data_IF_451941765119
#
_entry.id   IF_451941765119
#
_cell.length_a   1.000
_cell.length_b   1.000
_cell.length_c   1.000
_cell.angle_alpha   90.00
_cell.angle_beta   90.00
_cell.angle_gamma   90.00
#
_symmetry.space_group_name_H-M   'P 1'
#
loop_
_entity.id
_entity.type
_entity.pdbx_description
1 polymer ?
#
# COMPACT_ATOMS: atom_id res chain seq x y z
N UNK A 1 4.74 -7.04 4.79
CA UNK A 1 5.21 -5.50 6.00
C UNK A 1 4.85 -5.80 7.39
N UNK A 2 3.75 -6.41 7.38
CA UNK A 2 3.07 -6.38 8.79
C UNK A 2 4.31 -7.68 10.08
N UNK A 3 4.34 -8.04 9.30
CA UNK A 3 5.22 -9.02 9.91
C UNK A 3 6.92 -8.31 9.96
N UNK A 4 6.91 -7.59 9.25
CA UNK A 4 8.55 -6.44 9.43
C UNK A 4 8.00 -5.52 10.27
N UNK A 5 7.20 -4.85 10.52
CA UNK A 5 6.73 -3.80 11.20
C UNK A 5 7.03 -4.56 12.68
N UNK A 6 6.61 -5.52 13.03
CA UNK A 6 6.57 -6.63 13.78
C UNK A 6 7.98 -6.22 14.72
N UNK A 7 8.34 -6.98 13.71
CA UNK A 7 10.46 -7.42 14.08
C UNK A 7 11.13 -6.54 14.31
N UNK A 8 10.16 -5.39 13.69
CA UNK A 8 11.19 -3.77 13.94
C UNK A 8 10.36 -2.83 15.40
N UNK A 9 9.47 -3.36 15.67
CA UNK A 9 8.94 -3.30 17.11
C UNK A 9 7.86 -1.61 16.84
N UNK A 10 7.06 -1.64 15.50
CA UNK A 10 6.67 -0.33 15.20
C UNK A 10 4.94 -1.42 15.46
N UNK A 11 3.91 -1.06 15.74
CA UNK A 11 2.56 -1.11 15.68
C UNK A 11 1.61 -0.42 14.50
N UNK A 12 0.86 -1.11 14.09
CA UNK A 12 -0.23 -0.77 12.75
C UNK A 12 -1.33 -0.83 13.61
N UNK A 13 -1.84 0.73 13.44
CA UNK A 13 -3.12 0.58 14.08
C UNK A 13 -4.36 0.33 13.26
N UNK A 14 -4.03 0.01 11.80
CA UNK A 14 -5.15 -0.15 10.82
C UNK A 14 -4.66 -0.82 9.70
N UNK A 15 -5.64 -1.75 9.45
CA UNK A 15 -5.35 -2.14 7.66
C UNK A 15 -6.75 -1.74 7.04
N UNK A 16 -6.28 -1.15 5.80
CA UNK A 16 -6.94 -0.85 4.57
C UNK A 16 -6.83 -1.18 3.24
N UNK A 17 -8.07 -2.15 3.36
CA UNK A 17 -8.21 -3.00 2.08
C UNK A 17 -9.21 -2.44 1.06
N UNK A 18 -8.47 -2.10 -0.42
CA UNK A 18 -9.60 -1.64 -1.26
C UNK A 18 -9.58 -2.84 -2.32
N UNK A 19 -10.76 -3.01 -3.03
CA UNK A 19 -10.89 -3.84 -3.88
C UNK A 19 -11.83 -3.61 -5.15
N UNK A 20 -11.97 -4.03 -5.73
CA UNK A 20 -13.12 -3.77 -7.38
C UNK A 20 -14.37 -5.06 -7.36
N UNK A 21 -13.78 -5.88 -7.81
CA UNK A 21 -14.98 -7.37 -7.88
C UNK A 21 -14.82 -8.08 -7.30
N UNK A 22 -13.84 -8.86 -6.40
CA UNK A 22 -14.06 -9.83 -5.40
C UNK A 22 -12.62 -9.45 -4.30
N UNK A 23 -13.15 -10.51 -3.12
CA UNK A 23 -11.64 -10.97 -2.03
C UNK A 23 -11.44 -11.93 -2.00
N UNK A 24 -10.74 -12.26 -1.47
CA UNK A 24 -10.51 -13.92 -0.60
C UNK A 24 -11.50 -14.00 0.89
N UNK A 25 -11.68 -14.19 1.19
CA UNK A 25 -12.82 -13.75 2.50
C UNK A 25 -12.32 -14.66 3.50
N UNK A 26 -12.05 -15.90 3.27
CA UNK A 26 -11.07 -16.37 4.07
C UNK A 26 -9.74 -15.81 4.75
N UNK A 27 -9.12 -15.09 3.69
CA UNK A 27 -7.85 -14.45 3.73
C UNK A 27 -8.25 -13.14 4.41
N UNK A 28 -9.21 -12.75 4.23
CA UNK A 28 -9.67 -11.38 5.28
C UNK A 28 -9.75 -11.79 6.69
N UNK A 29 -11.12 -12.95 6.61
CA UNK A 29 -11.29 -13.23 8.14
C UNK A 29 -10.21 -13.39 9.07
N UNK A 30 -9.34 -13.98 8.51
CA UNK A 30 -7.99 -14.35 9.12
C UNK A 30 -7.34 -13.07 9.40
N UNK A 31 -7.04 -12.34 8.38
CA UNK A 31 -6.28 -10.82 8.92
C UNK A 31 -7.22 -9.95 10.04
N UNK A 32 -8.57 -10.06 9.92
CA UNK A 32 -9.27 -9.66 11.08
C UNK A 32 -9.05 -9.90 12.13
N UNK A 33 -8.59 -11.17 12.50
CA UNK A 33 -8.67 -11.86 13.59
C UNK A 33 -7.23 -11.08 14.05
N UNK A 34 -6.35 -10.83 13.28
CA UNK A 34 -4.64 -10.23 13.63
C UNK A 34 -5.18 -8.56 13.92
N UNK A 35 -5.67 -8.28 12.93
CA UNK A 35 -6.06 -7.38 12.91
C UNK A 35 -7.34 -6.63 12.82
N UNK A 36 -8.00 -6.28 14.01
CA UNK A 36 -9.24 -5.80 14.38
C UNK A 36 -9.78 -4.93 13.75
N UNK A 37 -8.89 -3.97 13.77
CA UNK A 37 -9.17 -2.82 12.52
C UNK A 37 -9.13 -2.87 11.19
N UNK A 38 -9.04 -3.63 10.87
CA UNK A 38 -9.38 -4.28 9.22
C UNK A 38 -10.47 -3.21 8.66
N UNK A 39 -10.44 -2.41 7.44
CA UNK A 39 -11.30 -2.14 6.79
C UNK A 39 -11.20 -2.21 5.19
N UNK A 40 -12.64 -3.53 5.23
CA UNK A 40 -12.64 -3.24 3.16
C UNK A 40 -13.54 -2.12 2.55
N UNK A 41 -12.84 -1.45 1.72
CA UNK A 41 -13.72 -0.84 0.54
C UNK A 41 -13.63 -1.08 -0.52
N UNK A 42 -14.94 -1.88 -1.14
CA UNK A 42 -15.40 -1.69 -2.50
C UNK A 42 -15.24 -0.08 -3.41
N UNK A 43 -14.75 -0.02 -4.36
CA UNK A 43 -14.36 0.75 -4.89
C UNK A 43 -15.81 1.47 -5.74
N UNK A 44 -16.28 2.63 -5.96
CA UNK A 44 -17.38 2.88 -6.24
C UNK A 44 -18.56 2.58 -5.78
N UNK A 45 -19.09 1.93 -4.78
CA UNK A 45 -19.66 1.38 -3.66
C UNK A 45 -19.13 2.61 -2.24
N UNK A 46 -18.96 3.18 -2.10
CA UNK A 46 -18.44 4.15 -0.65
C UNK A 46 -19.51 4.97 -0.05
N UNK A 47 -20.79 4.43 0.24
CA UNK A 47 -21.72 4.86 0.73
C UNK A 47 -21.22 5.56 2.30
N UNK A 48 -20.64 4.76 2.80
CA UNK A 48 -20.70 5.15 4.37
C UNK A 48 -19.64 6.08 4.34
N UNK A 49 -18.33 5.70 3.41
CA UNK A 49 -17.65 7.11 3.42
C UNK A 49 -18.10 8.35 3.03
N UNK A 50 -19.51 8.61 2.08
CA UNK A 50 -20.03 9.35 1.88
C UNK A 50 -20.80 10.20 2.74
N UNK A 51 -21.36 9.05 3.54
CA UNK A 51 -22.42 9.43 5.16
C UNK A 51 -21.11 10.37 5.95
N UNK A 52 -20.00 9.93 5.86
CA UNK A 52 -19.05 10.67 6.76
C UNK A 52 -18.29 11.77 6.37
N UNK A 53 -18.18 11.56 5.33
CA UNK A 53 -17.72 12.91 4.77
C UNK A 53 -18.95 14.30 4.74
N UNK A 54 -20.18 13.85 4.31
CA UNK A 54 -21.29 14.83 4.59
C UNK A 54 -21.42 15.41 6.04
N UNK A 55 -21.36 14.39 6.76
CA UNK A 55 -21.12 14.42 8.55
C UNK A 55 -20.44 15.68 8.67
N UNK A 56 -19.29 15.49 8.49
CA UNK A 56 -17.95 16.70 8.43
C UNK A 56 -18.19 17.81 7.71
N UNK A 57 -19.50 18.07 6.87
CA UNK A 57 -19.89 19.15 6.37
C UNK A 57 -19.15 19.20 4.57
N UNK A 58 -18.19 18.67 4.28
CA UNK A 58 -17.49 18.19 3.19
C UNK A 58 -18.71 18.45 1.92
N UNK A 59 -18.83 18.84 0.93
CA UNK A 59 -19.70 19.15 -0.42
C UNK A 59 -19.13 18.02 -0.99
N UNK A 60 -20.42 17.09 -1.31
CA UNK A 60 -20.31 16.16 -2.21
C UNK A 60 -19.55 16.59 -3.74
N UNK A 61 -19.66 17.57 -4.15
CA UNK A 61 -19.06 17.70 -5.34
C UNK A 61 -17.48 18.11 -5.32
N UNK A 62 -17.05 17.90 -4.57
CA UNK A 62 -15.38 17.84 -3.88
C UNK A 62 -15.07 16.29 -3.49
N UNK A 63 -16.42 15.54 -2.79
CA UNK A 63 -15.32 14.27 -2.89
C UNK A 63 -16.06 13.49 -4.13
N UNK A 64 -16.73 13.52 -4.89
CA UNK A 64 -17.53 12.47 -5.39
C UNK A 64 -16.70 11.84 -5.91
N UNK A 65 -16.04 13.05 -7.03
CA UNK A 65 -15.23 12.88 -8.37
C UNK A 65 -14.05 12.10 -8.14
N UNK A 66 -13.46 11.71 -6.71
CA UNK A 66 -12.51 11.21 -6.23
C UNK A 66 -12.51 10.01 -5.80
N UNK A 67 -13.70 9.43 -5.51
CA UNK A 67 -14.18 8.03 -5.16
C UNK A 67 -15.25 7.55 -5.71
N UNK A 68 -15.36 7.58 -7.20
CA UNK A 68 -15.89 7.28 -8.17
C UNK A 68 -15.58 7.80 -9.73
N UNK A 69 -15.86 6.62 -10.21
CA UNK A 69 -15.48 6.67 -11.69
C UNK A 69 -16.40 5.96 -12.46
N UNK A 70 -16.50 7.12 -13.24
CA UNK A 70 -18.41 6.66 -14.42
C UNK A 70 -17.81 5.83 -15.31
N UNK A 71 -16.81 6.03 -15.94
CA UNK A 71 -16.55 5.58 -17.25
C UNK A 71 -15.72 4.11 -18.06
N UNK A 72 -15.12 3.64 -16.76
CA UNK A 72 -14.53 2.46 -16.56
C UNK A 72 -14.77 0.86 -16.67
N UNK A 73 -16.36 0.88 -15.60
CA UNK A 73 -17.03 -0.37 -15.33
C UNK A 73 -17.43 -0.81 -16.42
N UNK A 74 -17.84 -0.26 -17.78
CA UNK A 74 -18.13 -0.87 -19.19
C UNK A 74 -16.95 -2.04 -19.11
N UNK A 75 -15.58 -1.64 -18.70
CA UNK A 75 -14.43 -2.53 -19.27
C UNK A 75 -14.31 -3.24 -17.81
N UNK A 76 -14.71 -3.30 -16.66
CA UNK A 76 -14.55 -3.77 -15.81
C UNK A 76 -13.22 -3.50 -15.10
N UNK A 77 -12.39 -2.03 -15.70
CA UNK A 77 -11.05 -1.61 -14.70
C UNK A 77 -11.88 -0.20 -14.60
N UNK A 78 -11.54 -0.42 -13.41
CA UNK A 78 -11.10 1.16 -12.19
C UNK A 78 -9.91 1.95 -12.63
N UNK A 79 -9.67 3.26 -12.14
CA UNK A 79 -9.07 4.10 -12.09
C UNK A 79 -7.79 3.76 -10.84
N UNK A 80 -6.40 3.46 -11.17
CA UNK A 80 -5.80 3.30 -9.79
C UNK A 80 -6.11 4.34 -9.21
N UNK A 81 -6.22 5.79 -9.21
CA UNK A 81 -6.57 6.98 -8.84
C UNK A 81 -8.00 6.76 -7.85
N UNK A 82 -8.57 6.33 -8.52
CA UNK A 82 -9.76 6.00 -7.26
C UNK A 82 -9.72 5.42 -6.43
N UNK A 83 -9.20 4.11 -6.53
CA UNK A 83 -8.56 3.10 -4.59
C UNK A 83 -7.88 3.88 -3.93
N UNK A 84 -6.61 4.73 -4.67
CA UNK A 84 -5.68 5.21 -4.26
C UNK A 84 -7.02 6.51 -2.95
N UNK A 85 -7.12 7.49 -4.08
CA UNK A 85 -8.43 8.25 -3.43
C UNK A 85 -8.92 7.70 -2.43
N UNK A 86 -9.63 6.52 -2.64
CA UNK A 86 -10.88 5.81 -1.75
C UNK A 86 -10.07 5.72 -0.01
N UNK A 87 -8.77 5.12 -0.30
CA UNK A 87 -8.01 4.79 0.98
C UNK A 87 -7.60 6.22 1.77
N UNK A 88 -7.08 6.86 0.82
CA UNK A 88 -6.43 8.24 0.91
C UNK A 88 -7.68 9.12 2.43
N UNK A 89 -8.69 8.88 1.59
CA UNK A 89 -10.19 9.44 2.39
C UNK A 89 -10.14 8.97 3.94
N UNK A 90 -10.37 7.37 3.51
CA UNK A 90 -10.76 6.61 4.51
C UNK A 90 -9.37 6.85 6.02
N UNK A 91 -8.57 6.47 5.20
CA UNK A 91 -7.27 7.03 6.42
C UNK A 91 -7.57 8.13 7.18
N UNK A 92 -7.86 9.35 6.29
CA UNK A 92 -8.11 10.96 6.98
C UNK A 92 -9.14 10.95 7.82
N UNK A 93 -10.45 10.01 7.55
CA UNK A 93 -11.66 10.01 8.66
C UNK A 93 -11.24 8.89 9.00
N UNK A 94 -10.22 8.27 9.84
CA UNK A 94 -9.80 7.26 10.69
C UNK A 94 -8.91 8.24 11.44
N UNK A 95 -8.68 9.26 11.19
CA UNK A 95 -7.86 10.52 11.66
C UNK A 95 -6.23 9.57 12.28
N UNK A 96 -5.64 8.68 11.12
CA UNK A 96 -4.58 8.73 10.74
C UNK A 96 -3.33 9.61 10.53
N UNK A 97 -2.65 9.29 11.31
CA UNK A 97 -1.09 10.31 11.41
C UNK A 97 -0.44 10.00 9.90
N UNK A 98 -0.05 8.77 10.14
CA UNK A 98 0.75 7.90 8.61
C UNK A 98 -0.08 7.01 8.01
N UNK A 99 -0.26 7.17 6.75
CA UNK A 99 -0.30 6.06 5.49
C UNK A 99 0.72 5.47 4.82
N UNK A 100 0.48 4.21 4.84
CA UNK A 100 1.77 3.50 3.69
C UNK A 100 0.93 2.63 3.13
N UNK A 101 0.90 2.94 1.46
CA UNK A 101 0.25 2.21 0.17
C UNK A 101 1.70 1.09 -0.03
N UNK A 102 1.08 -0.23 -0.03
CA UNK A 102 1.73 -1.37 0.06
C UNK A 102 0.92 -2.05 -1.53
N UNK A 103 1.65 -2.63 -2.18
CA UNK A 103 1.33 -3.05 -3.41
C UNK A 103 1.90 -4.32 -3.11
N UNK A 104 0.71 -5.59 -3.27
CA UNK A 104 0.52 -7.38 -2.66
C UNK A 104 1.88 -7.78 -3.45
N UNK A 105 2.46 -7.28 -4.42
CA UNK A 105 3.51 -8.01 -4.91
C UNK A 105 4.81 -7.85 -4.54
N UNK A 106 4.62 -6.28 -3.60
CA UNK A 106 5.98 -5.75 -3.00
C UNK A 106 6.65 -6.64 -1.61
N UNK A 107 7.92 -6.50 -1.76
CA UNK A 107 8.52 -7.23 0.03
C UNK A 107 9.18 -6.12 1.00
N UNK A 108 9.65 -6.06 1.44
CA UNK A 108 10.50 -5.05 2.73
C UNK A 108 11.87 -5.78 2.69
N UNK A 109 12.62 -6.14 1.59
CA UNK A 109 13.37 -6.38 1.77
C UNK A 109 14.39 -5.18 0.55
N UNK A 110 15.54 -5.46 1.16
CA UNK A 110 16.60 -4.67 1.07
C UNK A 110 17.89 -5.58 -0.18
N UNK A 111 18.21 -5.64 -1.46
CA UNK A 111 18.88 -6.48 -2.18
C UNK A 111 20.31 -5.75 -1.92
N UNK A 112 21.51 -6.40 -1.54
CA UNK A 112 22.63 -5.74 -1.20
C UNK A 112 23.68 -6.58 -2.35
N UNK A 113 24.18 -6.10 -2.94
CA UNK A 113 25.45 -6.84 -4.07
C UNK A 113 26.32 -7.83 -2.72
N UNK A 114 26.63 -8.87 -3.27
CA UNK A 114 27.41 -10.03 -3.12
C UNK A 114 28.73 -9.68 -3.06
N UNK A 115 29.93 -9.91 -2.82
CA UNK A 115 31.65 -9.95 -2.79
C UNK A 115 31.70 -10.07 -4.17
N UNK A 116 31.31 -10.15 -5.21
CA UNK A 116 31.45 -10.47 -6.22
C UNK A 116 31.28 -9.04 -6.71
N UNK A 117 31.74 -8.41 -7.27
CA UNK A 117 31.77 -7.05 -8.14
C UNK A 117 31.08 -7.27 -9.50
N UNK A 118 30.11 -7.52 -9.57
CA UNK A 118 29.08 -7.63 -11.33
C UNK A 118 28.59 -6.02 -10.84
N UNK A 119 28.14 -6.12 -12.10
CA UNK A 119 27.64 -4.49 -12.78
C UNK A 119 25.90 -5.36 -11.91
N UNK A 120 25.37 -4.60 -11.27
CA UNK A 120 23.95 -4.94 -10.74
C UNK A 120 23.43 -4.95 -12.00
N UNK A 121 22.55 -5.81 -12.13
CA UNK A 121 21.85 -6.20 -13.58
C UNK A 121 20.85 -5.07 -13.66
N UNK A 122 20.79 -4.94 -14.90
CA UNK A 122 18.85 -4.26 -15.21
C UNK A 122 17.93 -4.45 -14.54
N UNK A 123 17.76 -5.87 -14.62
CA UNK A 123 16.54 -6.59 -13.78
C UNK A 123 17.19 -7.69 -13.26
N UNK A 124 16.52 -8.18 -11.84
CA UNK A 124 16.89 -9.74 -11.07
C UNK A 124 15.80 -10.24 -11.33
N UNK A 125 15.47 -11.17 -11.64
CA UNK A 125 14.48 -12.06 -11.51
C UNK A 125 14.89 -12.94 -10.08
N UNK A 126 14.28 -12.74 -9.05
CA UNK A 126 14.01 -13.66 -7.74
C UNK A 126 13.77 -14.84 -8.28
N UNK A 127 13.35 -15.47 -9.25
CA UNK A 127 13.03 -17.04 -10.11
C UNK A 127 14.50 -17.45 -10.43
N UNK A 128 15.27 -16.66 -11.03
CA UNK A 128 16.78 -17.13 -11.60
C UNK A 128 18.10 -17.51 -10.17
N UNK A 129 17.93 -18.78 -9.40
CA UNK A 129 18.44 -19.30 -8.66
C UNK A 129 19.99 -18.79 -8.42
N UNK A 130 20.67 -18.89 -10.05
CA UNK A 130 21.73 -18.43 -10.34
C UNK A 130 22.48 -17.54 -10.17
N UNK A 131 21.60 -16.13 -10.78
CA UNK A 131 21.75 -14.76 -10.43
C UNK A 131 21.82 -14.38 -8.80
N UNK A 132 20.97 -15.19 -8.09
CA UNK A 132 20.54 -14.65 -6.78
C UNK A 132 22.04 -14.62 -5.74
N UNK A 133 22.61 -15.99 -6.34
CA UNK A 133 24.14 -16.49 -5.86
C UNK A 133 24.92 -15.10 -5.51
N UNK A 134 24.64 -14.05 -6.17
CA UNK A 134 25.73 -12.61 -6.17
C UNK A 134 25.10 -11.85 -5.23
N UNK A 135 23.88 -11.93 -4.93
CA UNK A 135 23.07 -10.86 -4.28
C UNK A 135 22.70 -11.85 -2.87
N UNK A 136 22.73 -10.70 -1.63
CA UNK A 136 22.37 -10.92 -0.35
C UNK A 136 21.17 -10.04 0.07
N UNK A 137 19.61 -10.71 -0.06
CA UNK A 137 18.58 -10.40 0.69
C UNK A 137 18.39 -9.80 2.34
N UNK A 138 18.39 -8.61 2.73
CA UNK A 138 18.50 -8.54 4.23
C UNK A 138 16.71 -7.55 4.34
N UNK A 139 16.77 -8.22 5.37
CA UNK A 139 15.58 -8.01 6.00
C UNK A 139 15.52 -5.73 6.40
N UNK A 140 14.83 -5.08 6.17
CA UNK A 140 15.41 -3.56 6.91
C UNK A 140 13.86 -3.38 7.80
N UNK A 141 14.28 -2.53 8.60
CA UNK A 141 13.01 -1.43 9.15
C UNK A 141 12.54 -0.15 7.89
N UNK A 142 11.77 -1.46 7.60
CA UNK A 142 10.84 -0.24 6.21
C UNK A 142 10.18 0.85 6.75
N UNK A 143 9.17 0.70 7.78
CA UNK A 143 8.61 1.71 8.14
C UNK A 143 9.30 2.48 9.47
N UNK A 144 10.04 2.43 10.08
CA UNK A 144 10.95 3.44 10.54
C UNK A 144 11.81 4.34 9.61
N UNK A 145 12.60 3.95 8.55
CA UNK A 145 12.86 4.41 7.60
C UNK A 145 12.16 5.68 7.04
N UNK A 146 11.08 5.22 6.61
CA UNK A 146 10.25 6.02 6.27
C UNK A 146 9.53 7.19 7.46
N UNK A 147 9.54 6.58 8.64
CA UNK A 147 9.11 7.35 9.59
C UNK A 147 10.00 8.06 10.06
N UNK A 148 11.25 8.08 10.26
CA UNK A 148 12.04 8.81 10.73
C UNK A 148 12.31 10.29 9.33
N UNK A 149 11.77 10.03 8.03
CA UNK A 149 11.70 11.52 7.12
C UNK A 149 10.54 11.83 7.36
N UNK A 150 9.30 11.56 7.61
CA UNK A 150 8.21 11.82 7.48
C UNK A 150 7.85 13.03 8.97
N UNK A 151 9.00 12.46 10.40
CA UNK A 151 9.27 13.53 11.29
C UNK A 151 9.95 14.76 10.95
N UNK A 152 10.47 15.15 9.72
CA UNK A 152 10.91 16.23 9.33
C UNK A 152 9.56 17.02 9.14
N UNK A 153 9.99 18.33 9.66
CA UNK A 153 8.34 19.72 9.08
C UNK A 153 8.55 20.03 7.70
N UNK A 154 9.42 19.56 6.80
CA UNK A 154 8.97 19.50 5.49
C UNK A 154 9.12 18.20 4.42
N UNK A 155 9.13 17.22 5.06
CA UNK A 155 9.01 15.72 4.56
C UNK A 155 6.93 15.71 4.63
N UNK A 156 6.56 15.32 3.79
CA UNK A 156 5.12 15.00 3.45
C UNK A 156 4.98 13.83 3.03
N UNK A 157 5.75 13.28 2.06
CA UNK A 157 5.75 12.21 1.25
C UNK A 157 7.26 11.47 1.07
N UNK A 158 7.25 10.41 1.24
CA UNK A 158 7.92 9.36 1.05
C UNK A 158 8.10 8.00 0.25
N UNK A 159 8.89 7.83 -0.83
CA UNK A 159 9.29 6.72 -1.65
C UNK A 159 9.99 5.95 -1.03
N UNK A 160 10.12 4.66 -1.93
CA UNK A 160 11.33 3.97 -2.38
C UNK A 160 11.70 3.42 -3.05
N UNK A 161 12.65 2.95 -3.69
CA UNK A 161 12.80 2.63 -4.89
C UNK A 161 12.08 0.79 -5.30
N UNK A 162 11.68 0.17 -6.07
CA UNK A 162 12.13 -0.92 -6.52
C UNK A 162 12.05 -1.11 -7.54
N UNK A 163 12.90 -2.67 -7.32
CA UNK A 163 13.78 -3.20 -8.37
C UNK A 163 12.86 -4.64 -8.93
N UNK A 164 12.16 -4.82 -9.99
CA UNK A 164 11.79 -5.53 -10.81
C UNK A 164 10.67 -5.96 -11.51
N UNK A 165 9.99 -4.37 -11.80
CA UNK A 165 9.41 -4.15 -12.76
C UNK A 165 9.44 -4.03 -14.13
N UNK A 166 9.18 -5.04 -15.06
CA UNK A 166 9.14 -4.56 -16.43
C UNK A 166 8.07 -4.22 -16.83
N UNK A 167 7.68 -3.11 -17.22
CA UNK A 167 6.67 -2.60 -17.87
C UNK A 167 7.16 -2.87 -19.57
N UNK A 168 6.39 -3.65 -20.12
CA UNK A 168 6.38 -4.28 -20.99
C UNK A 168 5.37 -3.28 -22.06
#
# INVERSE_FOLDING_TARGET
FVRNANEFGHEIDALIICYSHGYDRVFVENLEKEFPRTYLIKVNHCYDMEKDLRKRGIKSKDFLPLIYADTLETYGLLPYSTYRNSVLIKAMLLEMDALFFVDTDVYPLLLRQGPRKTKFPEYISLKDSKEMEDYQLDEVDFFGRHLEHLKKEDVMVTTSDYSGYYII
#
